data_IF_486950328272
#
_entry.id   IF_486950328272
#
_cell.length_a   1.000
_cell.length_b   1.000
_cell.length_c   1.000
_cell.angle_alpha   90.00
_cell.angle_beta   90.00
_cell.angle_gamma   90.00
#
_symmetry.space_group_name_H-M   'P 1'
#
loop_
_entity.id
_entity.type
_entity.pdbx_description
1 polymer ?
#
# COMPACT_ATOMS: atom_id res chain seq x y z
N UNK A 1 -0.18 3.76 -4.69
CA UNK A 1 0.87 3.81 -3.64
C UNK A 1 0.79 4.50 -2.54
N UNK A 2 1.00 4.26 -1.23
CA UNK A 2 0.59 5.17 -0.36
C UNK A 2 1.63 5.37 0.85
N UNK A 3 2.37 6.55 1.40
CA UNK A 3 3.53 6.50 1.99
C UNK A 3 3.62 8.01 3.13
N UNK A 4 2.99 7.48 4.49
CA UNK A 4 3.10 8.51 5.66
C UNK A 4 4.44 8.90 5.89
N UNK A 5 4.46 10.50 5.55
CA UNK A 5 6.09 10.66 5.78
C UNK A 5 6.24 10.70 7.22
N UNK A 6 7.94 10.69 7.28
CA UNK A 6 8.77 10.40 8.85
C UNK A 6 8.20 11.32 9.91
N UNK A 7 8.01 12.79 9.35
CA UNK A 7 7.77 13.81 10.06
C UNK A 7 6.12 13.91 10.30
N UNK A 8 5.33 13.02 9.68
CA UNK A 8 3.85 13.18 10.11
C UNK A 8 3.68 11.93 11.32
N UNK A 9 1.87 11.41 10.99
CA UNK A 9 1.43 10.28 12.27
C UNK A 9 0.96 9.43 11.36
N UNK A 10 0.59 8.69 11.46
CA UNK A 10 -0.53 7.57 10.89
C UNK A 10 -1.64 8.12 11.71
N UNK A 11 -2.91 8.31 10.88
CA UNK A 11 -4.01 8.84 11.55
C UNK A 11 -5.46 8.37 11.02
N UNK A 12 -5.58 6.86 11.34
CA UNK A 12 -7.10 6.26 10.74
C UNK A 12 -7.55 7.06 10.55
N UNK A 13 -8.48 7.66 11.92
CA UNK A 13 -9.53 8.04 12.49
C UNK A 13 -9.55 9.28 11.26
N UNK A 14 -9.14 10.60 11.26
CA UNK A 14 -8.73 11.58 9.98
C UNK A 14 -9.27 10.70 8.38
N UNK A 15 -8.49 10.09 8.21
CA UNK A 15 -8.68 9.15 6.87
C UNK A 15 -9.91 8.15 7.12
N UNK A 16 -10.72 7.94 7.77
CA UNK A 16 -11.66 7.37 7.53
C UNK A 16 -12.81 8.27 8.04
N UNK A 17 -12.73 9.49 8.58
CA UNK A 17 -13.47 10.85 8.17
C UNK A 17 -13.66 11.29 7.01
N UNK A 18 -12.01 11.18 5.99
CA UNK A 18 -12.35 12.20 4.70
C UNK A 18 -12.78 10.99 3.83
N UNK A 19 -12.66 9.66 4.21
CA UNK A 19 -14.13 8.59 2.95
C UNK A 19 -15.19 8.94 3.53
N UNK A 20 -15.41 9.14 4.53
CA UNK A 20 -17.34 8.91 5.01
C UNK A 20 -17.67 10.70 4.13
N UNK A 21 -16.59 11.58 4.23
CA UNK A 21 -17.20 12.68 3.32
C UNK A 21 -17.33 12.42 2.08
N UNK A 22 -16.57 11.64 1.58
CA UNK A 22 -17.03 10.96 -0.10
C UNK A 22 -17.74 9.70 -0.13
N UNK A 23 -18.66 9.88 0.53
CA UNK A 23 -19.46 8.73 0.75
C UNK A 23 -19.74 7.72 0.49
N UNK A 24 -18.66 6.90 1.15
CA UNK A 24 -17.84 5.52 1.61
C UNK A 24 -18.18 4.87 3.14
N UNK A 25 -18.75 3.82 3.16
CA UNK A 25 -19.30 3.77 4.53
C UNK A 25 -17.40 2.75 5.11
N UNK A 26 -17.01 4.19 5.43
CA UNK A 26 -15.94 3.75 6.36
C UNK A 26 -15.69 4.09 7.50
N UNK A 27 -15.00 3.21 8.36
CA UNK A 27 -15.12 3.28 10.04
C UNK A 27 -13.29 3.02 10.20
N UNK A 28 -13.24 2.82 11.48
CA UNK A 28 -12.00 2.63 12.09
C UNK A 28 -11.65 1.37 13.29
N UNK A 29 -10.98 0.34 13.15
CA UNK A 29 -10.73 -0.94 13.88
C UNK A 29 -9.36 -1.40 14.18
N UNK A 30 -9.45 -0.50 15.68
CA UNK A 30 -7.99 -0.46 16.12
C UNK A 30 -7.40 1.15 15.27
N UNK A 31 -6.40 0.20 14.90
CA UNK A 31 -5.37 1.33 14.26
C UNK A 31 -5.46 1.49 12.35
N UNK A 32 -6.60 0.63 12.23
CA UNK A 32 -6.42 0.60 10.78
C UNK A 32 -8.02 1.28 10.26
N UNK A 33 -8.02 1.63 9.05
CA UNK A 33 -9.42 1.98 8.35
C UNK A 33 -9.82 1.02 7.39
N UNK A 34 -11.17 0.92 7.94
CA UNK A 34 -12.08 -0.40 7.07
C UNK A 34 -13.40 -0.03 6.11
N UNK A 35 -13.13 -0.08 5.38
CA UNK A 35 -14.09 0.51 4.06
C UNK A 35 -15.32 -1.10 3.96
N UNK A 36 -16.75 -0.66 4.12
CA UNK A 36 -17.41 -1.35 3.38
C UNK A 36 -18.15 -1.19 2.39
N UNK A 37 -18.32 -2.03 0.91
CA UNK A 37 -18.46 -1.78 -0.26
C UNK A 37 -20.16 -2.31 -0.18
N UNK A 38 -20.57 -1.34 -0.80
CA UNK A 38 -22.13 -1.79 -0.73
C UNK A 38 -22.22 -3.13 -1.68
N UNK A 39 -23.25 -4.10 -1.20
CA UNK A 39 -23.79 -5.15 -1.18
C UNK A 39 -24.30 -4.80 -2.69
N UNK A 40 -23.70 -5.10 -4.48
CA UNK A 40 -24.42 -5.10 -5.44
C UNK A 40 -25.73 -6.17 -5.99
N UNK A 41 -26.50 -6.05 -5.65
CA UNK A 41 -27.71 -7.14 -5.71
C UNK A 41 -27.62 -7.39 -7.54
N UNK A 42 -27.53 -8.72 -7.80
CA UNK A 42 -27.14 -8.75 -9.16
C UNK A 42 -28.68 -8.87 -10.05
N UNK A 43 -28.22 -8.11 -11.14
CA UNK A 43 -29.63 -8.47 -12.33
C UNK A 43 -30.26 -9.09 -12.67
N UNK A 44 -29.24 -10.65 -12.98
CA UNK A 44 -29.90 -11.92 -13.07
C UNK A 44 -30.95 -12.59 -12.34
N UNK A 45 -31.77 -13.08 -12.82
CA UNK A 45 -32.26 -14.19 -12.11
C UNK A 45 -31.85 -15.27 -11.67
N UNK A 46 -30.90 -16.19 -12.26
CA UNK A 46 -29.60 -16.87 -11.49
C UNK A 46 -29.16 -16.22 -10.45
N UNK A 47 -28.39 -15.12 -10.70
CA UNK A 47 -27.84 -14.25 -9.80
C UNK A 47 -28.30 -14.16 -8.73
N UNK A 48 -29.94 -13.70 -8.69
CA UNK A 48 -30.82 -13.43 -7.13
C UNK A 48 -31.54 -14.87 -6.68
N UNK A 49 -31.02 -16.03 -7.36
CA UNK A 49 -31.00 -17.06 -6.53
C UNK A 49 -30.20 -17.67 -5.70
N UNK A 50 -28.86 -17.18 -6.66
CA UNK A 50 -27.44 -17.58 -5.70
C UNK A 50 -27.32 -16.73 -4.57
N UNK A 51 -27.41 -15.36 -4.81
CA UNK A 51 -27.18 -14.35 -3.65
C UNK A 51 -28.60 -14.87 -2.62
N UNK A 52 -29.97 -15.00 -2.80
CA UNK A 52 -30.91 -15.74 -1.42
C UNK A 52 -30.23 -16.59 -0.95
N UNK A 53 -29.51 -17.60 -1.73
CA UNK A 53 -29.35 -19.13 -1.12
C UNK A 53 -27.70 -18.83 -0.33
N UNK A 54 -26.61 -17.99 -0.58
CA UNK A 54 -25.30 -17.78 0.03
C UNK A 54 -25.24 -16.90 0.52
N UNK A 55 -25.68 -15.82 0.61
CA UNK A 55 -25.80 -14.42 2.06
C UNK A 55 -24.78 -13.58 1.92
N UNK A 56 -24.42 -13.04 0.52
CA UNK A 56 -22.86 -12.92 0.36
C UNK A 56 -23.09 -12.00 1.57
N UNK A 57 -21.53 -11.79 1.54
CA UNK A 57 -20.96 -10.63 3.02
C UNK A 57 -20.68 -9.70 2.47
N UNK A 58 -20.66 -7.82 2.59
CA UNK A 58 -20.13 -7.28 2.23
C UNK A 58 -18.66 -7.47 1.47
N UNK A 59 -18.00 -7.01 0.65
CA UNK A 59 -16.81 -6.28 0.11
C UNK A 59 -15.84 -5.69 1.29
N UNK A 60 -14.81 -6.25 1.71
CA UNK A 60 -14.77 -4.94 2.47
C UNK A 60 -12.95 -4.49 1.46
N UNK A 61 -12.65 -3.94 1.77
CA UNK A 61 -10.99 -2.98 1.46
C UNK A 61 -10.41 -2.13 2.95
N UNK A 62 -9.31 -3.07 3.76
CA UNK A 62 -9.27 -2.78 4.63
C UNK A 62 -7.14 -1.72 4.07
N UNK A 63 -7.14 -0.90 5.14
CA UNK A 63 -6.17 0.10 4.78
C UNK A 63 -5.22 0.20 6.28
N UNK A 64 -3.89 -0.29 5.75
CA UNK A 64 -3.04 -0.81 7.33
C UNK A 64 -1.77 0.09 7.06
N UNK A 65 -1.36 0.72 8.24
CA UNK A 65 -0.39 1.61 8.70
C UNK A 65 1.20 0.25 8.98
N UNK A 66 1.82 0.39 8.45
CA UNK A 66 3.09 -0.74 8.76
C UNK A 66 4.51 0.34 8.99
N UNK A 67 4.54 0.39 10.55
CA UNK A 67 5.70 1.17 10.86
C UNK A 67 7.10 0.67 10.26
N UNK A 68 7.23 -0.83 10.28
CA UNK A 68 8.43 -1.71 10.17
C UNK A 68 8.83 -1.66 8.15
N UNK A 69 8.04 -0.52 7.53
CA UNK A 69 8.36 -0.68 6.08
C UNK A 69 8.72 0.88 5.90
N UNK A 70 9.70 1.31 4.78
CA UNK A 70 9.91 2.88 5.05
C UNK A 70 9.05 3.47 3.71
N UNK A 71 9.26 2.58 2.66
CA UNK A 71 8.60 3.25 1.35
C UNK A 71 7.22 3.03 1.62
N UNK A 72 7.23 1.83 1.08
CA UNK A 72 5.62 1.29 1.22
C UNK A 72 4.79 1.01 2.56
N UNK A 73 4.80 2.08 3.80
CA UNK A 73 4.13 1.71 4.94
C UNK A 73 2.70 1.93 5.26
N UNK A 74 1.94 2.31 3.88
CA UNK A 74 0.87 1.97 3.52
C UNK A 74 0.39 1.01 2.94
N UNK A 75 -0.18 -0.24 3.25
CA UNK A 75 -1.05 -1.21 2.09
C UNK A 75 -2.53 -1.30 2.75
N UNK A 76 -3.07 -1.91 1.27
CA UNK A 76 -4.40 -1.90 1.15
C UNK A 76 -4.58 -3.79 0.51
N UNK A 77 -5.09 -4.52 1.74
CA UNK A 77 -5.74 -5.31 1.72
C UNK A 77 -7.23 -5.52 1.21
N UNK A 78 -7.54 -6.04 0.24
CA UNK A 78 -8.88 -6.33 -0.91
C UNK A 78 -8.70 -7.93 -1.39
N UNK A 79 -9.93 -8.65 -2.06
CA UNK A 79 -10.12 -9.67 -2.40
C UNK A 79 -9.94 -9.50 -4.05
N UNK A 80 -8.87 -9.50 -4.47
CA UNK A 80 -8.36 -9.17 -5.89
C UNK A 80 -9.30 -9.64 -7.17
N UNK A 81 -9.83 -10.87 -6.59
CA UNK A 81 -10.96 -11.72 -7.45
C UNK A 81 -11.95 -11.02 -7.38
N UNK A 82 -12.76 -10.13 -6.39
CA UNK A 82 -14.13 -9.45 -6.27
C UNK A 82 -14.10 -8.18 -6.35
N UNK A 83 -12.99 -7.56 -6.57
CA UNK A 83 -12.86 -5.87 -6.28
C UNK A 83 -11.88 -5.57 -7.43
N UNK A 84 -12.32 -5.06 -8.68
CA UNK A 84 -11.04 -4.61 -9.47
C UNK A 84 -10.82 -3.47 -9.10
N UNK A 85 -9.50 -3.42 -10.14
CA UNK A 85 -8.99 -2.54 -9.60
C UNK A 85 -9.23 -1.01 -10.18
N UNK A 86 -10.34 -1.19 -11.11
CA UNK A 86 -11.14 0.13 -11.56
C UNK A 86 -12.36 0.47 -10.83
N UNK A 87 -12.15 0.26 -9.33
CA UNK A 87 -13.25 0.44 -8.47
C UNK A 87 -13.42 1.91 -8.12
N UNK A 88 -14.45 3.00 -8.17
CA UNK A 88 -13.93 3.90 -8.25
C UNK A 88 -13.53 4.75 -7.00
N UNK A 89 -13.91 3.42 -5.82
CA UNK A 89 -13.32 3.71 -4.24
C UNK A 89 -11.82 4.13 -4.11
N UNK A 90 -11.10 3.42 -5.44
CA UNK A 90 -9.46 3.49 -4.97
C UNK A 90 -9.34 4.93 -5.15
N UNK A 91 -10.08 5.16 -6.14
CA UNK A 91 -9.79 7.21 -6.12
C UNK A 91 -9.74 7.98 -5.30
N UNK A 92 -11.03 7.99 -4.73
CA UNK A 92 -11.06 8.26 -3.60
C UNK A 92 -10.40 7.76 -2.05
N UNK A 93 -9.76 6.76 -2.39
CA UNK A 93 -8.70 6.56 -0.99
C UNK A 93 -7.54 7.02 -1.49
N UNK A 94 -6.97 7.39 -2.91
CA UNK A 94 -6.09 8.40 -3.22
C UNK A 94 -6.28 9.59 -2.93
N UNK A 95 -7.51 10.33 -3.18
CA UNK A 95 -7.71 11.51 -2.91
C UNK A 95 -7.66 12.04 -0.93
N UNK A 96 -8.48 11.25 -0.47
CA UNK A 96 -8.49 11.10 0.94
C UNK A 96 -6.71 11.05 1.47
N UNK A 97 -5.95 10.48 1.04
CA UNK A 97 -4.53 10.24 1.63
C UNK A 97 -3.63 11.31 1.28
N UNK A 98 -3.81 11.59 0.05
CA UNK A 98 -3.41 13.46 -0.05
C UNK A 98 -3.87 14.48 -0.08
N UNK A 99 -5.22 14.36 0.93
CA UNK A 99 -5.96 15.41 1.34
C UNK A 99 -5.23 15.07 3.44
N UNK A 100 -4.89 14.23 3.79
CA UNK A 100 -3.99 13.74 4.83
C UNK A 100 -2.44 14.52 4.89
N UNK A 101 -2.07 14.42 3.50
CA UNK A 101 -0.55 15.32 3.27
C UNK A 101 0.16 13.99 3.18
N UNK A 102 0.23 12.81 3.39
CA UNK A 102 0.54 11.54 2.67
C UNK A 102 0.62 11.67 0.83
N UNK A 103 2.00 11.01 0.76
CA UNK A 103 2.35 10.80 -0.60
C UNK A 103 1.47 9.99 -1.56
N UNK A 104 1.34 9.62 -2.51
CA UNK A 104 0.40 8.94 -3.79
C UNK A 104 1.95 8.75 -4.55
N UNK A 105 2.70 8.30 -4.89
CA UNK A 105 4.04 8.32 -5.95
C UNK A 105 4.72 7.09 -5.99
N UNK A 106 5.88 6.86 -6.55
CA UNK A 106 6.39 5.91 -7.09
C UNK A 106 7.37 5.67 -6.27
N UNK A 107 7.88 4.48 -5.94
CA UNK A 107 8.97 3.88 -4.89
C UNK A 107 10.17 4.54 -4.64
N UNK A 108 10.42 4.55 -5.83
CA UNK A 108 11.72 6.12 -5.95
C UNK A 108 11.48 7.22 -5.75
N UNK A 109 10.47 7.80 -6.06
CA UNK A 109 10.34 9.03 -5.77
C UNK A 109 10.29 9.84 -4.62
N UNK A 110 9.41 8.64 -3.97
CA UNK A 110 9.12 8.93 -2.43
C UNK A 110 11.04 8.73 -1.43
N UNK A 111 11.62 7.36 -2.16
CA UNK A 111 12.67 7.41 -0.96
C UNK A 111 13.84 8.63 -1.73
N UNK A 112 14.09 8.99 -2.82
CA UNK A 112 14.88 10.01 -3.63
C UNK A 112 14.12 11.21 -2.71
N UNK A 113 13.28 11.40 -2.10
CA UNK A 113 13.45 12.56 -1.07
C UNK A 113 13.67 12.56 0.18
N UNK A 114 14.58 11.33 0.52
CA UNK A 114 15.05 11.21 1.66
C UNK A 114 16.55 10.72 1.37
N UNK A 115 16.79 10.27 0.70
CA UNK A 115 18.15 10.42 0.16
C UNK A 115 18.65 10.60 -1.62
N UNK A 116 18.49 12.18 -1.82
CA UNK A 116 18.53 12.55 -3.54
C UNK A 116 19.71 12.08 -4.13
N UNK A 117 19.51 11.24 -5.00
CA UNK A 117 20.79 11.50 -6.09
C UNK A 117 21.69 9.84 -5.49
N UNK A 118 21.15 8.96 -4.59
CA UNK A 118 21.55 7.84 -4.32
C UNK A 118 21.77 6.80 -5.38
N UNK A 119 23.33 6.63 -5.99
CA UNK A 119 23.03 5.46 -6.88
C UNK A 119 22.90 4.16 -6.13
N UNK A 120 23.27 4.07 -5.49
CA UNK A 120 22.92 2.64 -4.72
C UNK A 120 21.62 2.63 -4.37
N UNK A 121 20.71 3.22 -4.23
CA UNK A 121 18.95 2.96 -4.07
C UNK A 121 18.84 2.95 -5.67
N UNK A 122 19.05 3.64 -6.44
CA UNK A 122 18.92 3.45 -7.75
C UNK A 122 19.20 2.02 -8.48
N UNK A 123 20.09 1.17 -8.01
CA UNK A 123 20.70 0.01 -8.02
C UNK A 123 19.90 -0.77 -7.78
N UNK A 124 19.16 -0.63 -6.27
CA UNK A 124 18.63 -1.48 -5.60
C UNK A 124 17.17 -1.80 -6.01
N UNK A 125 16.66 -0.52 -6.38
CA UNK A 125 15.56 -0.40 -7.16
C UNK A 125 15.49 -1.24 -8.64
N UNK A 126 16.47 -1.23 -9.52
CA UNK A 126 16.71 -1.63 -10.66
C UNK A 126 16.93 -3.27 -10.76
N UNK A 127 17.57 -3.96 -9.33
CA UNK A 127 17.36 -5.17 -9.69
C UNK A 127 15.72 -5.72 -9.16
N UNK A 128 15.44 -4.56 -8.15
CA UNK A 128 13.86 -5.48 -7.82
C UNK A 128 12.81 -5.35 -9.40
N UNK A 129 12.85 -4.49 -10.46
CA UNK A 129 12.70 -4.34 -11.78
C UNK A 129 13.02 -5.64 -12.67
N UNK A 130 14.26 -6.06 -12.50
CA UNK A 130 14.58 -6.96 -13.14
C UNK A 130 14.04 -8.61 -12.46
N UNK A 131 14.00 -8.47 -10.97
CA UNK A 131 13.47 -9.58 -10.33
C UNK A 131 11.77 -9.86 -10.84
N UNK A 132 10.83 -8.56 -10.61
CA UNK A 132 9.46 -8.08 -11.31
C UNK A 132 9.20 -9.16 -13.07
N UNK A 133 10.27 -9.15 -13.97
CA UNK A 133 10.33 -9.64 -14.59
C UNK A 133 10.26 -10.76 -14.91
N UNK A 134 11.74 -11.78 -13.94
CA UNK A 134 11.39 -12.29 -14.11
C UNK A 134 10.76 -13.47 -13.59
N UNK A 135 9.96 -13.03 -11.99
CA UNK A 135 8.72 -13.68 -11.71
C UNK A 135 7.52 -13.46 -13.03
N UNK A 136 7.35 -12.88 -13.42
CA UNK A 136 6.08 -12.31 -14.75
C UNK A 136 6.27 -13.75 -15.05
N UNK A 137 7.48 -14.21 -15.89
CA UNK A 137 8.35 -14.85 -16.66
C UNK A 137 7.90 -16.46 -16.28
N UNK A 138 7.94 -16.70 -14.73
CA UNK A 138 8.11 -17.64 -14.14
C UNK A 138 6.41 -18.11 -13.69
N UNK A 139 5.85 -17.00 -13.68
CA UNK A 139 4.20 -17.43 -13.66
C UNK A 139 3.95 -17.74 -14.59
N UNK A 140 4.21 -17.20 -16.02
CA UNK A 140 3.99 -17.28 -17.51
C UNK A 140 3.68 -18.84 -17.69
N UNK A 141 5.32 -19.71 -17.14
CA UNK A 141 5.62 -20.62 -17.31
C UNK A 141 4.74 -21.60 -16.66
N UNK A 142 4.32 -21.24 -15.45
CA UNK A 142 3.65 -22.27 -14.59
C UNK A 142 4.74 -22.28 -13.63
N UNK A 143 6.02 -22.23 -13.67
CA UNK A 143 7.12 -22.72 -12.53
C UNK A 143 6.84 -21.60 -11.28
N UNK A 144 5.74 -22.06 -10.32
CA UNK A 144 5.30 -21.39 -9.15
C UNK A 144 6.44 -21.65 -8.18
N UNK A 145 7.54 -22.79 -7.91
CA UNK A 145 8.18 -22.90 -7.24
C UNK A 145 9.53 -22.06 -7.08
N UNK A 146 10.14 -21.51 -8.37
CA UNK A 146 10.93 -20.82 -8.82
C UNK A 146 10.13 -19.07 -8.67
N UNK A 147 9.41 -18.93 -8.71
CA UNK A 147 8.88 -17.57 -8.39
C UNK A 147 8.49 -17.40 -6.97
N UNK A 148 8.24 -18.01 -6.07
CA UNK A 148 8.35 -17.76 -4.81
C UNK A 148 9.57 -17.74 -4.41
N UNK A 149 10.90 -18.51 -4.62
CA UNK A 149 12.08 -17.87 -4.53
C UNK A 149 12.76 -16.48 -4.91
N UNK A 150 11.99 -16.09 -6.27
CA UNK A 150 12.14 -14.63 -6.90
C UNK A 150 11.09 -13.78 -5.64
N UNK A 151 10.40 -14.20 -5.43
CA UNK A 151 9.59 -12.92 -4.42
C UNK A 151 10.31 -12.37 -3.10
N UNK A 152 10.93 -13.78 -2.42
CA UNK A 152 11.58 -13.88 -1.54
C UNK A 152 12.62 -13.14 -1.42
N UNK A 153 13.72 -13.44 -2.75
CA UNK A 153 14.89 -12.44 -3.15
C UNK A 153 14.36 -10.75 -2.55
N UNK A 154 13.17 -10.77 -3.86
CA UNK A 154 12.63 -8.86 -3.74
C UNK A 154 12.23 -8.37 -2.73
N UNK A 155 11.52 -9.39 -1.41
CA UNK A 155 11.66 -8.84 -0.26
C UNK A 155 12.63 -8.22 0.32
N UNK A 156 14.07 -9.15 0.74
CA UNK A 156 14.99 -9.05 1.11
C UNK A 156 16.18 -7.73 0.41
N UNK A 157 15.76 -7.76 -0.66
CA UNK A 157 16.28 -6.23 -1.14
C UNK A 157 15.23 -4.67 -0.86
N UNK A 158 14.09 -5.20 -0.98
CA UNK A 158 12.85 -4.08 0.11
C UNK A 158 13.17 -3.95 1.21
N UNK A 159 13.60 -4.67 2.01
CA UNK A 159 14.10 -4.66 2.88
C UNK A 159 15.47 -4.06 3.39
N UNK A 160 16.13 -4.25 2.32
CA UNK A 160 17.39 -3.58 2.71
C UNK A 160 17.40 -2.24 2.06
N UNK A 161 16.42 -1.57 1.20
CA UNK A 161 16.38 -0.61 1.15
C UNK A 161 15.32 0.13 1.86
N UNK A 162 14.54 -0.22 2.96
CA UNK A 162 13.93 0.10 4.27
C UNK A 162 14.72 0.73 4.96
N UNK A 163 15.75 -0.20 5.79
CA UNK A 163 16.93 0.03 6.25
C UNK A 163 17.37 0.61 5.94
N UNK A 164 18.55 0.87 4.67
CA UNK A 164 19.08 2.33 4.36
C UNK A 164 18.56 3.63 4.75
N UNK A 165 17.02 4.09 4.39
CA UNK A 165 16.03 4.88 4.45
C UNK A 165 15.84 5.32 5.79
N UNK A 166 15.57 4.73 6.96
CA UNK A 166 15.51 4.21 8.47
C UNK A 166 16.95 4.94 8.62
N UNK A 167 17.79 4.62 8.46
CA UNK A 167 19.40 4.86 8.85
C UNK A 167 19.48 6.47 8.38
N UNK A 168 18.86 6.89 7.19
CA UNK A 168 19.35 7.79 6.77
C UNK A 168 18.80 9.08 7.56
N UNK A 169 17.33 8.98 7.76
CA UNK A 169 16.19 9.62 8.58
C UNK A 169 16.59 9.74 9.93
N UNK A 170 17.40 8.87 10.91
CA UNK A 170 17.74 8.80 12.22
C UNK A 170 19.05 9.51 12.33
N UNK A 171 19.65 9.83 10.82
CA UNK A 171 21.17 10.39 11.52
C UNK A 171 20.96 11.66 11.03
N UNK A 172 20.03 12.07 10.11
CA UNK A 172 20.01 13.68 10.25
C UNK A 172 19.33 14.08 11.74
N UNK A 173 18.27 13.44 12.38
CA UNK A 173 17.51 13.92 13.22
C UNK A 173 18.39 13.79 14.76
N UNK A 174 19.53 12.96 14.71
CA UNK A 174 20.67 13.27 15.43
C UNK A 174 21.34 14.29 15.24
N UNK A 175 21.91 15.04 14.03
CA UNK A 175 22.87 15.90 13.54
C UNK A 175 22.01 17.12 14.06
N UNK A 176 20.50 17.84 13.47
CA UNK A 176 20.21 18.86 14.21
C UNK A 176 19.92 18.99 15.80
N UNK A 177 19.38 17.92 16.65
CA UNK A 177 19.67 18.12 17.86
C UNK A 177 21.01 18.14 18.53
N UNK A 178 21.88 18.43 17.75
CA UNK A 178 23.43 18.65 18.42
C UNK A 178 23.64 20.21 18.32
N UNK A 179 22.90 20.94 17.58
CA UNK A 179 23.20 22.51 17.27
C UNK A 179 22.14 23.26 18.18
N UNK A 180 21.54 22.88 19.12
CA UNK A 180 21.03 23.56 20.06
C UNK A 180 21.98 24.11 21.71
N UNK A 181 22.32 25.42 21.64
CA UNK A 181 23.44 25.76 22.71
C UNK A 181 22.78 25.51 24.36
#
# INVERSE_FOLDING_TARGET
MFHVPTDDRWDAQSIAELLRHRDLDAGTVDDTVRITLPLTQPRSFVGNLVWKLFRPSPLKITIFYSPEKFVRNVDLEYDVLKISMDCPCFDDIAEAMRQRGYLADDDREIAARYIPGSIELAKLFDAIDELQIQKEDLVAEQDLENAVIVLDKEEEIRSKIDSMLFNSVSRSRASENRDEP
#
